data_IF_137435535302
#
_entry.id   IF_137435535302
#
_cell.length_a   1.000
_cell.length_b   1.000
_cell.length_c   1.000
_cell.angle_alpha   90.00
_cell.angle_beta   90.00
_cell.angle_gamma   90.00
#
_symmetry.space_group_name_H-M   'P 1'
#
loop_
_entity.id
_entity.type
_entity.pdbx_description
1 polymer ?
#
# COMPACT_ATOMS: atom_id res chain seq x y z
N UNK A 1 -69.72 16.98 21.92
CA UNK A 1 -67.92 17.21 21.22
C UNK A 1 -67.30 16.86 22.34
N UNK A 2 -66.73 15.66 21.84
CA UNK A 2 -65.21 14.83 22.79
C UNK A 2 -64.24 14.52 22.03
N UNK A 3 -63.19 15.21 22.23
CA UNK A 3 -62.03 14.89 21.05
C UNK A 3 -61.46 13.68 20.97
N UNK A 4 -61.38 12.67 20.18
CA UNK A 4 -60.44 11.48 19.69
C UNK A 4 -58.68 11.85 20.03
N UNK A 5 -58.22 11.80 21.08
CA UNK A 5 -56.56 11.95 21.28
C UNK A 5 -55.95 10.80 20.58
N UNK A 6 -55.61 11.32 19.26
CA UNK A 6 -54.50 10.56 18.33
C UNK A 6 -53.43 10.36 18.99
N UNK A 7 -52.75 9.37 19.95
CA UNK A 7 -52.18 9.12 20.42
C UNK A 7 -50.94 8.52 19.15
N UNK A 8 -50.10 10.03 18.87
CA UNK A 8 -48.96 9.78 18.14
C UNK A 8 -47.84 9.34 18.41
N UNK A 9 -47.62 8.01 18.50
CA UNK A 9 -46.15 7.11 18.56
C UNK A 9 -45.29 7.29 17.72
N UNK A 10 -44.79 8.38 18.30
CA UNK A 10 -43.74 9.26 17.34
C UNK A 10 -42.69 8.08 17.81
N UNK A 11 -42.11 7.05 16.21
CA UNK A 11 -40.94 6.37 16.60
C UNK A 11 -40.05 7.18 16.64
N UNK A 12 -39.39 7.16 18.00
CA UNK A 12 -38.25 8.06 18.18
C UNK A 12 -37.77 7.26 17.12
N UNK A 13 -36.79 7.92 16.64
CA UNK A 13 -35.06 7.34 15.79
C UNK A 13 -34.30 7.55 16.73
N UNK A 14 -34.32 6.45 17.82
CA UNK A 14 -33.22 6.48 18.32
C UNK A 14 -32.34 5.25 17.59
N UNK A 15 -31.14 6.04 17.29
CA UNK A 15 -29.78 6.06 17.33
C UNK A 15 -29.72 4.34 17.95
N UNK A 16 -30.06 3.72 17.25
CA UNK A 16 -29.56 2.00 16.78
C UNK A 16 -30.31 1.48 15.98
N UNK A 17 -29.99 2.10 14.25
CA UNK A 17 -30.32 1.16 13.16
C UNK A 17 -28.88 0.26 12.71
N UNK A 18 -28.99 -0.76 12.43
CA UNK A 18 -28.21 -1.94 12.24
C UNK A 18 -26.69 -1.44 11.55
N UNK A 19 -25.95 -0.66 12.12
CA UNK A 19 -24.67 -0.61 11.81
C UNK A 19 -23.50 -1.62 12.45
N UNK A 20 -24.33 -2.68 12.17
CA UNK A 20 -23.22 -4.24 12.51
C UNK A 20 -23.61 -5.02 11.77
N UNK A 21 -24.25 -5.56 10.67
CA UNK A 21 -24.13 -6.50 9.62
C UNK A 21 -23.83 -5.91 8.31
N UNK A 22 -24.05 -4.96 7.77
CA UNK A 22 -23.55 -4.74 6.72
C UNK A 22 -21.85 -4.21 6.84
N UNK A 23 -21.47 -3.77 8.64
CA UNK A 23 -20.29 -3.17 8.84
C UNK A 23 -19.62 -4.61 9.16
N UNK A 24 -20.50 -5.67 9.77
CA UNK A 24 -19.26 -6.88 9.84
C UNK A 24 -19.09 -7.80 8.36
N UNK A 25 -19.97 -7.45 7.33
CA UNK A 25 -19.95 -8.15 6.12
C UNK A 25 -18.71 -7.71 5.58
N UNK A 26 -18.80 -6.11 5.66
CA UNK A 26 -17.47 -5.94 4.89
C UNK A 26 -15.83 -6.11 6.06
N UNK A 27 -16.00 -6.16 7.10
CA UNK A 27 -14.74 -6.08 7.86
C UNK A 27 -14.68 -7.73 7.63
N UNK A 28 -15.48 -8.53 7.40
CA UNK A 28 -14.81 -9.68 7.29
C UNK A 28 -14.71 -10.21 5.48
N UNK A 29 -15.50 -9.25 4.88
CA UNK A 29 -14.75 -8.74 3.24
C UNK A 29 -13.31 -9.19 3.10
N UNK A 30 -13.16 -7.68 3.93
CA UNK A 30 -11.92 -6.81 3.42
C UNK A 30 -10.71 -7.45 4.54
N UNK A 31 -11.16 -7.95 5.46
CA UNK A 31 -10.16 -8.44 6.53
C UNK A 31 -9.75 -10.12 6.76
N UNK A 32 -11.21 -10.61 6.34
CA UNK A 32 -11.14 -11.83 6.65
C UNK A 32 -11.19 -12.57 7.95
N UNK A 33 -10.79 -13.59 8.06
CA UNK A 33 -11.22 -13.97 9.63
C UNK A 33 -9.42 -14.20 10.28
N UNK A 34 -8.95 -13.86 9.68
CA UNK A 34 -7.63 -14.05 10.07
C UNK A 34 -7.15 -12.62 10.13
N UNK A 35 -5.64 -12.72 11.18
CA UNK A 35 -5.13 -11.30 11.23
C UNK A 35 -4.18 -10.82 9.91
N UNK A 36 -4.13 -9.79 9.77
CA UNK A 36 -3.08 -9.12 9.11
C UNK A 36 -2.04 -9.92 8.95
N UNK A 37 -1.72 -9.87 7.43
CA UNK A 37 0.22 -10.44 7.79
C UNK A 37 0.69 -9.63 8.15
N UNK A 38 2.04 -10.05 8.98
CA UNK A 38 3.38 -9.08 9.55
C UNK A 38 3.32 -8.16 8.35
N UNK A 39 3.67 -6.83 8.82
CA UNK A 39 4.07 -5.78 7.64
C UNK A 39 5.61 -6.20 7.15
N UNK A 40 5.79 -6.04 6.23
CA UNK A 40 7.64 -6.42 5.83
C UNK A 40 8.08 -5.72 6.07
N UNK A 41 9.31 -5.58 6.59
CA UNK A 41 10.49 -4.53 6.76
C UNK A 41 10.75 -3.60 5.75
N UNK A 42 11.22 -2.55 6.28
CA UNK A 42 11.29 -1.26 5.68
C UNK A 42 12.33 -1.68 4.63
N UNK A 43 12.66 -1.35 3.26
CA UNK A 43 13.51 -1.14 2.40
C UNK A 43 14.74 0.32 2.14
N UNK A 44 15.74 -0.30 2.05
CA UNK A 44 16.46 0.43 2.05
C UNK A 44 16.88 0.51 0.69
N UNK A 45 16.76 2.20 0.04
CA UNK A 45 16.65 2.31 -1.63
C UNK A 45 18.42 2.63 -1.66
N UNK A 46 18.17 2.21 -3.11
CA UNK A 46 19.54 2.36 -3.67
C UNK A 46 20.65 3.11 -4.24
N UNK A 47 21.79 3.89 -3.73
CA UNK A 47 21.92 4.92 -4.37
C UNK A 47 22.47 4.49 -6.16
N UNK A 48 22.58 3.57 -6.12
CA UNK A 48 22.83 3.30 -8.15
C UNK A 48 22.32 2.03 -8.57
N UNK A 49 21.54 2.54 -8.96
CA UNK A 49 20.45 1.40 -9.55
C UNK A 49 20.82 0.52 -10.51
N UNK A 50 22.16 0.77 -11.23
CA UNK A 50 22.36 0.58 -12.65
C UNK A 50 23.84 -0.72 -12.06
N UNK A 51 24.12 -0.27 -11.06
CA UNK A 51 26.01 -0.87 -10.07
C UNK A 51 25.83 -2.53 -10.81
N UNK A 52 24.58 -3.08 -10.42
CA UNK A 52 24.61 -4.61 -10.25
C UNK A 52 25.00 -5.48 -12.08
N UNK A 53 24.03 -4.23 -12.86
CA UNK A 53 24.25 -5.13 -14.37
C UNK A 53 25.48 -4.85 -14.88
N UNK A 54 25.71 -3.19 -14.54
CA UNK A 54 27.54 -2.73 -14.89
C UNK A 54 28.54 -3.86 -14.50
N UNK A 55 28.19 -4.40 -13.30
CA UNK A 55 29.07 -5.39 -12.90
C UNK A 55 29.05 -6.68 -13.21
N UNK A 56 28.43 -7.22 -14.31
CA UNK A 56 27.87 -8.06 -15.35
C UNK A 56 28.86 -8.13 -16.28
N UNK A 57 29.53 -6.76 -16.53
CA UNK A 57 30.04 -6.80 -17.74
C UNK A 57 29.11 -6.54 -19.11
N UNK A 58 30.00 -6.30 -20.19
CA UNK A 58 29.42 -5.69 -21.51
C UNK A 58 28.00 -6.78 -22.00
N UNK A 59 26.67 -6.61 -22.28
CA UNK A 59 25.53 -7.13 -22.88
C UNK A 59 26.48 -7.92 -23.87
N UNK A 60 25.62 -9.03 -24.34
CA UNK A 60 25.57 -9.89 -25.42
C UNK A 60 25.11 -9.79 -26.43
N UNK A 61 25.32 -8.62 -26.76
CA UNK A 61 23.88 -8.50 -27.79
C UNK A 61 25.31 -7.49 -28.93
N UNK A 62 25.63 -8.59 -30.09
CA UNK A 62 26.43 -8.39 -31.09
C UNK A 62 26.10 -7.21 -31.86
N UNK A 63 26.40 -5.78 -31.64
CA UNK A 63 27.09 -4.99 -32.90
C UNK A 63 25.87 -3.87 -31.91
N UNK A 64 25.24 -4.50 -30.90
CA UNK A 64 24.44 -3.32 -30.61
C UNK A 64 24.47 -2.95 -28.40
N UNK A 65 25.74 -3.47 -28.39
CA UNK A 65 26.40 -3.40 -26.57
C UNK A 65 26.42 -2.01 -26.09
N UNK A 66 26.75 -1.07 -26.66
CA UNK A 66 26.98 0.21 -25.80
C UNK A 66 25.47 0.66 -25.75
N UNK A 67 24.47 0.69 -27.26
CA UNK A 67 22.78 0.96 -26.99
C UNK A 67 22.08 0.10 -25.83
N UNK A 68 22.78 -1.21 -25.81
CA UNK A 68 21.88 -1.98 -24.72
C UNK A 68 22.20 -1.18 -23.39
N UNK A 69 23.51 -0.55 -22.81
CA UNK A 69 24.03 -0.51 -21.74
C UNK A 69 23.18 0.96 -21.25
N UNK A 70 22.90 1.50 -22.32
CA UNK A 70 21.99 3.33 -21.64
C UNK A 70 20.78 2.65 -21.78
N UNK A 71 20.10 1.85 -22.11
CA UNK A 71 18.67 1.41 -22.63
C UNK A 71 18.63 1.06 -20.62
N UNK A 72 19.45 -0.06 -20.29
CA UNK A 72 19.12 -0.85 -19.35
C UNK A 72 19.81 0.22 -17.94
N UNK A 73 20.37 1.24 -18.24
CA UNK A 73 20.83 2.08 -17.22
C UNK A 73 19.40 2.81 -16.63
N UNK A 74 18.88 3.49 -18.17
CA UNK A 74 17.57 3.92 -17.86
C UNK A 74 16.37 3.54 -17.37
N UNK A 75 15.93 2.20 -17.59
CA UNK A 75 14.87 0.98 -17.28
C UNK A 75 15.42 0.99 -15.93
N UNK A 76 16.41 0.75 -15.32
CA UNK A 76 16.69 0.34 -13.96
C UNK A 76 16.71 1.61 -13.15
N UNK A 77 17.13 2.72 -13.95
CA UNK A 77 16.69 4.60 -13.08
C UNK A 77 15.61 4.42 -12.96
N UNK A 78 14.97 4.60 -13.74
CA UNK A 78 13.38 4.47 -13.58
C UNK A 78 12.54 3.61 -13.09
N UNK A 79 12.79 2.22 -12.67
CA UNK A 79 12.49 1.27 -11.95
C UNK A 79 12.92 1.40 -10.38
N UNK A 80 13.60 1.91 -10.39
CA UNK A 80 14.30 1.95 -8.48
C UNK A 80 13.37 3.74 -8.42
N UNK A 81 13.55 4.49 -9.12
CA UNK A 81 12.50 5.83 -8.78
C UNK A 81 10.85 5.41 -8.64
N UNK A 82 10.71 4.37 -9.35
CA UNK A 82 9.45 3.95 -8.73
C UNK A 82 8.91 3.64 -7.84
N UNK A 83 10.28 2.19 -7.41
CA UNK A 83 9.74 1.48 -6.42
C UNK A 83 10.00 2.42 -4.84
N UNK A 84 10.97 3.18 -5.05
CA UNK A 84 11.40 4.25 -3.69
C UNK A 84 10.09 5.18 -4.04
N UNK A 85 9.86 5.51 -4.50
CA UNK A 85 8.23 6.07 -4.52
C UNK A 85 7.05 5.67 -3.92
N UNK A 86 7.03 4.18 -3.79
CA UNK A 86 5.83 2.71 -3.78
C UNK A 86 6.30 3.02 -2.28
N UNK A 87 7.54 2.84 -1.71
CA UNK A 87 7.89 2.11 -0.36
C UNK A 87 7.79 3.39 0.06
N UNK A 88 8.20 4.67 -0.12
CA UNK A 88 7.89 6.16 0.35
C UNK A 88 6.27 5.94 0.72
N UNK A 89 5.38 5.91 -0.09
CA UNK A 89 3.99 6.23 -0.26
C UNK A 89 3.65 4.98 1.03
N UNK A 90 3.75 3.77 1.11
CA UNK A 90 3.87 2.72 2.04
C UNK A 90 4.35 2.99 3.62
N UNK A 91 5.23 4.39 3.87
CA UNK A 91 6.27 4.29 4.71
C UNK A 91 7.16 2.71 4.89
N UNK A 92 7.71 2.49 4.32
CA UNK A 92 8.90 1.28 4.47
C UNK A 92 9.99 1.59 3.84
N UNK A 93 10.22 3.16 3.96
CA UNK A 93 11.67 3.21 3.67
C UNK A 93 12.82 3.74 4.93
N UNK A 94 13.63 3.30 5.02
CA UNK A 94 14.57 3.72 6.42
C UNK A 94 14.95 2.56 6.81
N UNK A 95 15.75 1.84 8.51
CA UNK A 95 15.56 1.25 8.91
C UNK A 95 14.77 1.18 9.97
N UNK A 96 14.78 -0.26 10.14
CA UNK A 96 13.71 -0.79 11.26
C UNK A 96 14.06 -0.56 12.76
N UNK A 97 15.42 -0.24 12.56
CA UNK A 97 15.96 0.32 14.35
C UNK A 97 15.66 2.17 14.45
N UNK A 98 15.34 2.68 13.57
CA UNK A 98 14.76 3.91 14.02
C UNK A 98 13.43 4.32 14.60
N UNK A 99 12.95 3.28 14.89
CA UNK A 99 11.21 3.16 15.60
C UNK A 99 11.24 2.83 17.18
N UNK A 100 12.52 2.59 17.18
CA UNK A 100 12.79 1.84 18.59
C UNK A 100 13.32 2.99 19.76
N UNK A 101 13.50 3.90 19.22
CA UNK A 101 13.80 4.85 19.97
C UNK A 101 12.78 6.02 20.72
N UNK A 102 11.56 6.39 21.04
CA UNK A 102 10.05 6.63 21.45
C UNK A 102 9.97 6.51 22.52
#
# INVERSE_FOLDING_TARGET
MSKRRRNSRIRRLGEAGPNSETEKASKEFWHGPGDLPVAPAKIQITEDAAAVIRSLGEPPLNGQEEVAEHYFDAVYQRSVTLASALAAAAELVGDDEDDSTV
#
